data_IF_227382429390
#
_entry.id   IF_227382429390
#
_cell.length_a   1.000
_cell.length_b   1.000
_cell.length_c   1.000
_cell.angle_alpha   90.00
_cell.angle_beta   90.00
_cell.angle_gamma   90.00
#
_symmetry.space_group_name_H-M   'P 1'
#
loop_
_entity.id
_entity.type
_entity.pdbx_description
1 polymer ?
#
# COMPACT_ATOMS: atom_id res chain seq x y z
N UNK A 1 15.99 14.34 -21.82
CA UNK A 1 15.41 14.72 -20.30
C UNK A 1 14.89 13.35 -19.66
N UNK A 2 15.71 13.11 -19.05
CA UNK A 2 15.07 12.05 -18.20
C UNK A 2 13.62 12.16 -17.24
N UNK A 3 13.14 11.71 -17.83
CA UNK A 3 11.44 11.60 -16.91
C UNK A 3 11.78 11.25 -15.49
N UNK A 4 12.00 12.58 -14.98
CA UNK A 4 12.05 11.47 -13.39
C UNK A 4 10.58 11.10 -12.78
N UNK A 5 10.73 10.04 -12.74
CA UNK A 5 9.66 8.71 -12.58
C UNK A 5 9.36 9.02 -11.23
N UNK A 6 8.46 9.61 -10.62
CA UNK A 6 8.22 10.19 -9.59
C UNK A 6 7.12 9.29 -8.93
N UNK A 7 5.88 8.51 -9.10
CA UNK A 7 4.82 7.99 -9.29
C UNK A 7 4.81 7.02 -8.20
N UNK A 8 4.04 6.67 -6.94
CA UNK A 8 4.12 5.73 -6.03
C UNK A 8 2.52 5.49 -6.19
N UNK A 9 1.98 4.14 -6.30
CA UNK A 9 1.22 3.62 -6.57
C UNK A 9 0.39 3.18 -4.69
N UNK A 10 -0.63 2.89 -4.52
CA UNK A 10 -1.51 2.73 -3.12
C UNK A 10 -2.49 1.81 -3.35
N UNK A 11 -2.41 0.70 -2.86
CA UNK A 11 -3.33 -0.27 -2.99
C UNK A 11 -3.79 -0.92 -2.24
N UNK A 12 -5.32 -0.50 -1.69
CA UNK A 12 -6.29 -1.05 -0.59
C UNK A 12 -6.74 -2.11 -0.97
N UNK A 13 -6.91 -2.83 -0.20
CA UNK A 13 -7.68 -4.27 -0.06
C UNK A 13 -9.07 -4.46 0.28
N UNK A 14 -9.44 -5.76 0.21
CA UNK A 14 -11.02 -5.57 1.08
C UNK A 14 -11.29 -5.24 1.95
N UNK A 15 -12.27 -4.68 2.18
CA UNK A 15 -12.96 -3.99 3.22
C UNK A 15 -12.62 -2.64 3.41
N UNK A 16 -11.55 -2.30 3.41
CA UNK A 16 -10.55 -0.62 3.51
C UNK A 16 -12.02 0.19 2.81
N UNK A 17 -12.94 0.17 1.97
CA UNK A 17 -13.63 1.49 2.11
C UNK A 17 -14.43 1.43 2.71
N UNK A 18 -14.56 0.81 3.97
CA UNK A 18 -15.52 1.29 4.88
C UNK A 18 -15.05 1.84 6.20
N UNK A 19 -13.27 1.96 6.31
CA UNK A 19 -12.50 2.67 7.44
C UNK A 19 -13.09 3.92 7.66
N UNK A 20 -13.49 4.43 8.43
CA UNK A 20 -14.53 5.50 9.55
C UNK A 20 -16.17 5.17 9.51
N UNK A 21 -16.45 4.40 9.19
CA UNK A 21 -17.70 3.95 9.19
C UNK A 21 -18.03 2.74 10.43
N UNK A 22 -17.08 1.88 10.95
CA UNK A 22 -17.56 0.90 11.51
C UNK A 22 -17.22 1.47 12.90
N UNK A 23 -18.03 1.52 14.13
CA UNK A 23 -17.81 1.56 15.14
C UNK A 23 -16.71 0.39 15.75
N UNK A 24 -15.62 0.04 15.31
CA UNK A 24 -14.55 -0.39 15.97
C UNK A 24 -13.07 0.26 16.47
N UNK A 25 -12.66 -0.02 17.63
CA UNK A 25 -11.85 0.49 18.65
C UNK A 25 -10.60 0.53 17.85
N UNK A 26 -10.47 -1.17 17.36
CA UNK A 26 -9.00 -0.73 16.24
C UNK A 26 -8.86 0.24 14.75
N UNK A 27 -9.59 0.51 14.71
CA UNK A 27 -9.83 1.27 13.64
C UNK A 27 -10.08 2.56 13.81
N UNK A 28 -9.49 3.88 13.85
CA UNK A 28 -9.59 5.23 13.72
C UNK A 28 -10.52 5.71 12.91
N UNK A 29 -11.09 6.97 12.98
CA UNK A 29 -12.45 7.87 13.07
C UNK A 29 -12.07 7.98 11.56
N UNK A 30 -10.68 7.89 10.80
CA UNK A 30 -10.54 8.24 9.58
C UNK A 30 -10.83 7.45 8.20
N UNK A 31 -11.25 7.89 7.45
CA UNK A 31 -11.34 7.27 6.33
C UNK A 31 -10.26 7.04 4.86
N UNK A 32 -10.42 6.04 3.99
CA UNK A 32 -9.67 5.81 2.64
C UNK A 32 -9.60 7.43 1.99
N UNK A 33 -10.80 7.98 2.12
CA UNK A 33 -10.44 9.38 1.64
C UNK A 33 -9.90 10.23 2.35
N UNK A 34 -9.67 10.14 3.34
CA UNK A 34 -8.50 11.14 4.33
C UNK A 34 -7.32 10.98 4.04
N UNK A 35 -6.94 9.46 4.14
CA UNK A 35 -5.80 8.80 4.03
C UNK A 35 -5.50 9.46 2.60
N UNK A 36 -5.74 9.76 1.44
CA UNK A 36 -5.49 10.04 0.40
C UNK A 36 -5.49 11.66 0.05
N UNK A 37 -6.17 12.30 0.79
CA UNK A 37 -6.19 13.83 0.69
C UNK A 37 -4.97 14.18 1.53
N UNK A 38 -4.13 13.34 2.59
CA UNK A 38 -3.11 13.43 3.37
C UNK A 38 -2.07 13.47 2.69
N UNK A 39 -2.09 11.96 1.66
CA UNK A 39 -0.93 11.31 0.98
C UNK A 39 -0.61 12.53 -0.40
N UNK A 40 -1.85 12.33 -0.88
CA UNK A 40 -1.84 13.90 -1.87
C UNK A 40 -1.32 15.41 -1.51
N UNK A 41 -1.38 15.79 -0.28
CA UNK A 41 -0.83 16.95 0.10
C UNK A 41 0.35 16.79 0.22
N UNK A 42 1.64 15.55 0.99
CA UNK A 42 2.25 15.03 0.60
C UNK A 42 2.92 14.90 -0.42
N UNK A 43 2.21 14.11 -1.68
CA UNK A 43 2.94 14.46 -3.17
C UNK A 43 3.50 15.68 -3.48
N UNK A 44 2.37 16.87 -3.25
CA UNK A 44 2.14 18.03 -3.44
C UNK A 44 3.64 19.04 -2.96
N UNK A 45 4.20 18.42 -1.92
CA UNK A 45 5.39 18.95 -0.94
C UNK A 45 6.52 18.91 -1.53
N UNK A 46 6.41 17.76 -2.56
CA UNK A 46 7.53 16.74 -2.91
C UNK A 46 7.66 16.73 -3.94
N UNK A 47 7.24 17.12 -4.84
CA UNK A 47 7.20 17.11 -6.18
C UNK A 47 6.83 15.41 -6.40
N UNK A 48 5.80 14.96 -6.00
CA UNK A 48 5.59 13.52 -5.98
C UNK A 48 4.45 13.05 -6.76
N UNK A 49 4.03 12.24 -8.03
CA UNK A 49 2.69 11.40 -8.21
C UNK A 49 2.44 10.40 -6.98
N UNK A 50 1.38 10.09 -6.80
CA UNK A 50 0.28 9.75 -6.03
C UNK A 50 -0.65 8.91 -6.19
N UNK A 51 -1.50 7.66 -6.93
CA UNK A 51 -2.22 7.50 -7.53
C UNK A 51 -2.97 6.00 -6.53
N UNK A 52 -4.16 6.30 -5.93
CA UNK A 52 -4.97 4.92 -5.14
C UNK A 52 -5.72 3.73 -5.77
N UNK A 53 -5.68 2.93 -5.64
CA UNK A 53 -6.92 1.77 -5.88
C UNK A 53 -6.91 0.83 -4.83
N UNK A 54 -8.50 0.85 -4.77
CA UNK A 54 -9.24 -0.03 -4.01
C UNK A 54 -10.08 -1.17 -4.73
N UNK A 55 -10.08 -2.13 -3.82
CA UNK A 55 -11.15 -3.01 -4.46
C UNK A 55 -11.34 -4.31 -3.38
N UNK A 56 -12.69 -5.14 -3.62
CA UNK A 56 -13.23 -5.73 -2.52
C UNK A 56 -12.82 -7.12 -3.35
N UNK A 57 -12.28 -7.08 -4.51
CA UNK A 57 -12.41 -8.37 -5.46
C UNK A 57 -10.97 -8.50 -6.14
N UNK A 58 -10.01 -9.85 -5.63
CA UNK A 58 -8.66 -9.82 -5.72
C UNK A 58 -7.96 -9.65 -7.41
N UNK A 59 -9.36 -9.93 -7.82
CA UNK A 59 -8.97 -10.41 -9.68
C UNK A 59 -8.55 -8.55 -10.11
N UNK A 60 -9.58 -7.79 -9.89
CA UNK A 60 -9.41 -6.43 -10.07
C UNK A 60 -7.74 -5.92 -9.80
N UNK A 61 -7.37 -6.31 -8.34
CA UNK A 61 -6.33 -5.60 -7.86
C UNK A 61 -5.13 -6.06 -9.29
N UNK A 62 -5.01 -7.46 -9.17
CA UNK A 62 -4.47 -7.97 -10.08
C UNK A 62 -4.19 -7.62 -11.58
N UNK A 63 -5.56 -7.52 -11.99
CA UNK A 63 -5.73 -6.65 -13.61
C UNK A 63 -5.71 -5.28 -13.33
N UNK A 64 -5.51 -4.51 -12.48
CA UNK A 64 -5.08 -3.06 -12.06
C UNK A 64 -2.97 -2.92 -12.32
N UNK A 65 -2.74 -3.76 -11.20
CA UNK A 65 -1.53 -3.79 -11.41
C UNK A 65 -0.41 -4.80 -12.23
N UNK A 66 -1.09 -5.14 -13.17
CA UNK A 66 -0.69 -5.54 -14.79
C UNK A 66 -0.67 -4.40 -15.52
N UNK A 67 -1.56 -3.30 -15.27
CA UNK A 67 -1.82 -2.31 -15.66
C UNK A 67 -0.50 -1.15 -15.81
N UNK A 68 0.07 -1.51 -14.81
CA UNK A 68 1.32 -0.38 -15.04
C UNK A 68 2.55 -0.28 -15.09
N UNK A 69 2.84 0.93 -16.03
CA UNK A 69 4.18 0.84 -17.21
C UNK A 69 5.20 0.60 -15.57
N UNK A 70 5.89 -0.07 -15.27
CA UNK A 70 7.04 0.00 -14.31
C UNK A 70 8.10 1.04 -14.74
N UNK A 71 8.27 1.17 -15.50
CA UNK A 71 9.01 2.23 -15.85
C UNK A 71 8.65 3.94 -15.27
N UNK A 72 7.82 3.92 -14.20
CA UNK A 72 7.19 5.00 -14.40
C UNK A 72 6.89 5.16 -13.07
N UNK A 73 7.40 3.81 -12.08
CA UNK A 73 7.09 4.48 -10.90
C UNK A 73 8.26 4.05 -9.98
N UNK A 74 8.20 4.95 -8.92
CA UNK A 74 9.24 4.75 -7.87
C UNK A 74 8.63 3.79 -6.74
N UNK A 75 7.72 2.97 -6.52
CA UNK A 75 7.49 1.99 -5.83
C UNK A 75 5.64 2.23 -5.24
N UNK A 76 5.32 1.11 -4.92
CA UNK A 76 4.12 0.10 -4.22
C UNK A 76 3.83 0.18 -3.10
N UNK A 77 2.83 1.38 -2.69
CA UNK A 77 2.36 0.88 -1.29
C UNK A 77 1.05 -0.26 -0.65
N UNK A 78 1.01 -1.43 -0.36
CA UNK A 78 0.14 -2.04 -0.51
C UNK A 78 -0.33 -2.24 0.89
N UNK A 79 -1.55 -1.90 1.23
CA UNK A 79 -2.66 -2.99 2.40
C UNK A 79 -3.78 -3.57 1.73
N UNK A 80 -3.09 -5.14 1.43
CA UNK A 80 -4.16 -6.04 1.24
C UNK A 80 -5.03 -6.33 2.37
N UNK A 81 -5.47 -5.74 2.90
CA UNK A 81 -6.51 -6.57 3.83
C UNK A 81 -6.29 -7.72 4.63
N UNK A 82 -7.16 -8.48 4.60
CA UNK A 82 -7.25 -9.96 4.48
C UNK A 82 -6.38 -10.74 3.81
N UNK A 83 -6.27 -10.48 2.20
CA UNK A 83 -5.96 -11.15 1.14
C UNK A 83 -4.47 -10.53 1.75
N UNK A 84 -3.69 -10.29 2.70
CA UNK A 84 -1.89 -10.32 3.10
C UNK A 84 -2.28 -11.52 3.33
N UNK A 85 -3.15 -12.57 3.82
CA UNK A 85 -3.01 -13.90 4.71
C UNK A 85 -3.11 -15.24 3.33
N UNK A 86 -3.54 -14.76 1.83
CA UNK A 86 -3.66 -15.62 1.09
C UNK A 86 -3.64 -15.30 -0.47
N UNK A 87 -3.27 -13.69 -0.83
CA UNK A 87 -3.64 -13.17 -1.98
C UNK A 87 -2.32 -13.64 -2.43
N UNK A 88 -2.00 -14.77 -2.95
CA UNK A 88 -0.70 -14.89 -3.78
C UNK A 88 -0.88 -14.21 -4.95
N UNK A 89 -1.94 -14.45 -5.70
CA UNK A 89 -1.71 -13.97 -7.10
C UNK A 89 -1.28 -12.42 -7.47
N UNK A 90 -1.83 -11.69 -6.16
CA UNK A 90 -1.72 -10.37 -6.08
C UNK A 90 0.28 -9.89 -5.85
N UNK A 91 0.62 -10.83 -5.09
CA UNK A 91 1.75 -11.10 -4.81
C UNK A 91 2.38 -11.40 -6.41
N UNK A 92 2.37 -12.15 -6.77
CA UNK A 92 2.32 -12.62 -8.15
C UNK A 92 2.79 -11.36 -9.37
N UNK A 93 2.04 -11.03 -9.62
CA UNK A 93 1.67 -9.27 -10.14
C UNK A 93 2.40 -8.26 -9.32
N UNK A 94 2.86 -7.99 -8.57
CA UNK A 94 3.53 -7.20 -8.02
C UNK A 94 5.10 -7.65 -8.07
N UNK A 95 5.16 -8.90 -8.02
CA UNK A 95 6.51 -9.23 -8.82
C UNK A 95 7.19 -8.75 -9.80
N UNK A 96 6.36 -9.42 -10.90
CA UNK A 96 6.41 -8.80 -12.21
C UNK A 96 6.48 -7.87 -12.32
N UNK A 97 6.47 -6.46 -11.73
CA UNK A 97 6.84 -5.26 -11.42
C UNK A 97 8.46 -5.00 -11.32
N UNK A 98 8.85 -5.96 -10.97
CA UNK A 98 10.48 -5.97 -10.96
C UNK A 98 11.21 -5.05 -12.37
N UNK A 99 11.98 -3.92 -11.57
CA UNK A 99 12.65 -3.82 -10.32
C UNK A 99 11.94 -3.88 -9.44
N UNK A 100 10.97 -2.99 -9.85
CA UNK A 100 9.95 -2.38 -8.28
C UNK A 100 9.62 -3.22 -7.36
N UNK A 101 9.94 -2.11 -6.47
CA UNK A 101 10.06 -2.44 -4.93
C UNK A 101 8.55 -1.86 -4.53
N UNK A 102 7.88 -2.90 -4.05
CA UNK A 102 7.02 -2.54 -2.78
C UNK A 102 6.77 -2.31 -1.14
N UNK A 103 6.15 -2.11 -0.48
CA UNK A 103 6.12 -1.57 1.05
C UNK A 103 4.94 -2.10 1.64
N UNK A 104 4.40 -3.15 2.23
CA UNK A 104 3.47 -4.00 2.72
C UNK A 104 3.18 -2.81 4.23
N UNK A 105 1.86 -2.30 4.13
CA UNK A 105 1.67 -1.85 5.17
C UNK A 105 -0.15 -2.25 6.08
N UNK A 106 -0.11 -2.48 7.59
CA UNK A 106 -1.29 -2.65 8.28
C UNK A 106 -1.37 -1.57 9.36
N UNK A 107 -2.72 -0.95 9.13
CA UNK A 107 -3.21 0.12 9.58
C UNK A 107 -3.22 -0.29 11.25
N UNK A 108 -3.60 -1.90 11.94
CA UNK A 108 -3.46 -2.09 13.20
C UNK A 108 -2.36 -2.94 12.88
N UNK A 109 -1.80 -3.20 14.18
CA UNK A 109 -0.73 -4.25 14.93
C UNK A 109 -0.99 -5.23 14.07
N UNK A 110 -0.61 -6.45 13.29
CA UNK A 110 -1.10 -7.69 13.29
C UNK A 110 -0.63 -8.72 14.16
N UNK A 111 0.40 -8.47 14.92
CA UNK A 111 1.46 -9.31 15.26
C UNK A 111 0.15 -9.31 16.99
N UNK A 112 0.03 -8.74 17.51
CA UNK A 112 -1.76 -8.49 18.39
C UNK A 112 -2.44 -9.20 18.08
N UNK A 113 -2.73 -9.33 17.60
CA UNK A 113 -4.08 -10.28 16.50
C UNK A 113 -4.19 -11.59 16.48
N UNK A 114 -5.42 -12.43 16.17
CA UNK A 114 -5.12 -13.71 15.86
C UNK A 114 -3.80 -14.51 14.44
N UNK A 115 -3.60 -15.52 15.48
CA UNK A 115 -2.39 -16.26 14.10
C UNK A 115 -2.73 -16.33 13.42
N UNK A 116 -3.48 -16.34 12.38
CA UNK A 116 -3.85 -16.25 11.07
C UNK A 116 -3.50 -14.88 10.65
N UNK A 117 -3.43 -13.83 10.99
CA UNK A 117 -3.04 -12.45 10.68
C UNK A 117 -1.67 -12.38 10.56
N UNK A 118 -0.90 -13.07 11.31
CA UNK A 118 0.56 -12.72 11.85
C UNK A 118 1.43 -13.30 10.08
N UNK A 119 0.98 -13.94 9.54
CA UNK A 119 1.96 -14.48 8.42
C UNK A 119 1.13 -13.99 7.56
N UNK A 120 1.97 -13.16 6.37
CA UNK A 120 1.69 -12.61 5.19
C UNK A 120 2.87 -13.54 4.44
N UNK A 121 1.72 -13.61 3.68
CA UNK A 121 2.76 -14.09 1.90
C UNK A 121 3.12 -12.99 1.14
N UNK A 122 2.90 -11.91 1.32
CA UNK A 122 3.79 -10.13 1.09
C UNK A 122 5.09 -10.60 1.74
N UNK A 123 5.33 -10.12 3.12
CA UNK A 123 5.82 -9.94 3.82
C UNK A 123 7.77 -10.42 3.77
N UNK A 124 7.76 -11.37 3.34
CA UNK A 124 9.11 -11.99 2.98
C UNK A 124 9.83 -11.30 1.91
N UNK A 125 8.44 -10.82 0.58
CA UNK A 125 9.04 -9.97 -0.77
C UNK A 125 8.97 -8.90 -0.66
N UNK A 126 8.23 -8.00 0.28
CA UNK A 126 8.40 -7.15 0.75
C UNK A 126 9.79 -6.08 0.99
N UNK A 127 9.69 -4.93 0.34
CA UNK A 127 11.26 -4.21 1.23
C UNK A 127 11.12 -3.81 2.59
N UNK A 128 9.58 -3.73 2.81
CA UNK A 128 9.51 -3.44 4.30
C UNK A 128 8.06 -3.66 4.53
N UNK A 129 7.77 -4.06 6.20
CA UNK A 129 6.14 -4.16 6.52
C UNK A 129 6.45 -2.92 7.76
N UNK A 130 5.40 -2.11 7.19
CA UNK A 130 5.12 -1.38 8.85
C UNK A 130 3.40 -1.58 8.94
N UNK A 131 3.45 -1.87 10.61
CA UNK A 131 2.20 -2.30 11.00
C UNK A 131 1.87 -1.74 12.27
N UNK A 132 0.76 -1.51 13.03
CA UNK A 132 0.17 -1.16 13.98
C UNK A 132 0.54 1.03 14.56
N UNK A 133 1.27 1.40 12.91
CA UNK A 133 0.95 2.75 13.32
C UNK A 133 -0.01 3.79 13.10
N UNK A 134 -1.34 2.57 12.69
CA UNK A 134 -2.74 3.70 12.21
C UNK A 134 -2.49 3.55 10.44
N UNK A 135 -3.18 4.91 10.21
CA UNK A 135 -2.77 5.83 9.13
C UNK A 135 -1.56 6.17 8.55
N UNK A 136 -0.74 6.97 9.48
CA UNK A 136 0.41 7.00 9.49
C UNK A 136 1.63 6.07 8.70
N UNK A 137 1.11 5.36 8.99
CA UNK A 137 1.91 4.02 7.81
C UNK A 137 2.22 4.12 6.61
N UNK A 138 0.81 4.79 5.57
CA UNK A 138 0.70 5.35 4.41
C UNK A 138 1.86 6.12 4.63
N UNK A 139 1.99 7.61 5.38
CA UNK A 139 2.39 8.59 4.91
C UNK A 139 4.12 8.28 5.14
N UNK A 140 4.36 7.00 6.05
CA UNK A 140 6.14 6.54 6.21
C UNK A 140 6.66 6.22 4.88
N UNK A 141 5.57 5.29 4.39
CA UNK A 141 5.48 4.40 3.36
C UNK A 141 6.15 5.18 2.22
N UNK A 142 5.20 6.14 1.44
CA UNK A 142 5.51 7.29 0.86
C UNK A 142 6.76 8.01 0.90
N UNK A 143 6.94 8.82 2.02
CA UNK A 143 7.93 9.65 2.27
C UNK A 143 9.13 8.63 2.11
N UNK A 144 9.36 7.52 2.67
CA UNK A 144 11.00 6.57 2.49
C UNK A 144 10.68 6.31 0.67
N UNK A 145 9.89 5.98 -0.26
CA UNK A 145 9.70 6.13 -1.62
C UNK A 145 10.45 7.22 -2.14
N UNK A 146 9.65 8.72 -1.32
CA UNK A 146 10.37 9.87 -1.98
C UNK A 146 11.89 10.02 -1.81
N UNK A 147 12.47 9.51 -0.64
CA UNK A 147 13.56 10.20 0.26
C UNK A 147 15.10 9.51 -0.96
N UNK A 148 14.62 8.19 -1.43
CA UNK A 148 15.30 8.12 -2.80
C UNK A 148 16.84 6.98 -1.75
N UNK A 149 16.43 6.64 -0.75
CA UNK A 149 17.63 6.53 0.21
C UNK A 149 18.04 4.68 -0.25
N UNK A 150 17.84 4.05 -1.49
CA UNK A 150 18.16 2.76 -2.03
C UNK A 150 18.75 2.81 -2.92
N UNK A 151 19.18 3.86 -3.68
CA UNK A 151 19.81 3.35 -4.73
C UNK A 151 21.64 3.49 -4.17
#
# INVERSE_FOLDING_TARGET
MSKNTNKIIVVNGPNLNNLGKRNNNFYGKETLLDIENQMLENAKKHNCDVSFFQSNHEGAIVDFIQTLDKNELSGVIINAGALSQVGYSILDALLDLSPVKFIEIHISNVYTREEFRQKSVFAKFALGQICGLGTYGYLAAMNFFISKKYE
#
